data_IF_326663442624
#
_entry.id   IF_326663442624
#
_cell.length_a   1.000
_cell.length_b   1.000
_cell.length_c   1.000
_cell.angle_alpha   90.00
_cell.angle_beta   90.00
_cell.angle_gamma   90.00
#
_symmetry.space_group_name_H-M   'P 1'
#
loop_
_entity.id
_entity.type
_entity.pdbx_description
1 polymer ?
#
# COMPACT_ATOMS: atom_id res chain seq x y z
N UNK A 1 9.53 3.47 12.85
CA UNK A 1 10.18 3.67 11.31
C UNK A 1 9.28 5.23 10.96
N UNK A 2 10.28 6.21 9.78
CA UNK A 2 9.43 6.96 9.36
C UNK A 2 9.05 6.42 7.81
N UNK A 3 8.04 7.33 7.58
CA UNK A 3 7.27 6.74 5.84
C UNK A 3 8.10 7.27 4.84
N UNK A 4 8.93 8.28 5.44
CA UNK A 4 10.24 8.88 4.32
C UNK A 4 11.20 7.66 4.13
N UNK A 5 11.46 6.41 4.69
CA UNK A 5 12.29 5.46 4.69
C UNK A 5 11.92 4.16 3.98
N UNK A 6 10.30 4.09 4.34
CA UNK A 6 9.57 3.03 3.86
C UNK A 6 9.55 3.21 2.13
N UNK A 7 9.07 4.48 2.16
CA UNK A 7 8.31 4.49 0.73
C UNK A 7 9.12 4.54 -0.24
N UNK A 8 10.76 4.90 -0.17
CA UNK A 8 11.49 4.72 -1.23
C UNK A 8 11.48 3.35 -1.40
N UNK A 9 11.35 2.61 -0.45
CA UNK A 9 11.67 1.13 -0.70
C UNK A 9 10.54 0.17 -1.93
N UNK A 10 9.43 0.90 -1.69
CA UNK A 10 8.55 0.36 -2.11
C UNK A 10 8.69 0.61 -3.67
N UNK A 11 9.09 2.19 -3.97
CA UNK A 11 8.98 2.73 -5.53
C UNK A 11 10.02 1.85 -5.79
N UNK A 12 11.48 2.00 -5.24
CA UNK A 12 12.02 1.11 -5.61
C UNK A 12 12.19 -0.50 -6.21
N UNK A 13 11.05 -1.14 -5.17
CA UNK A 13 11.01 -2.17 -5.95
C UNK A 13 9.87 -2.63 -6.88
N UNK A 14 9.21 -1.33 -7.26
CA UNK A 14 7.98 -1.33 -8.08
C UNK A 14 8.99 -1.08 -9.39
N UNK A 15 9.74 -0.45 -9.19
CA UNK A 15 10.87 -0.02 -10.72
C UNK A 15 11.19 -1.37 -11.05
N UNK A 16 11.95 -1.85 -10.14
CA UNK A 16 12.96 -2.97 -10.53
C UNK A 16 12.37 -4.06 -11.40
N UNK A 17 10.81 -4.01 -11.70
CA UNK A 17 10.11 -4.62 -12.13
C UNK A 17 9.09 -4.12 -12.94
N UNK A 18 9.69 -3.18 -13.92
CA UNK A 18 9.26 -2.16 -14.73
C UNK A 18 8.07 -1.21 -14.31
N UNK A 19 7.57 -1.49 -13.21
CA UNK A 19 6.35 -0.64 -12.58
C UNK A 19 6.87 0.99 -12.40
N UNK A 20 5.95 1.71 -12.55
CA UNK A 20 6.16 3.31 -12.11
C UNK A 20 6.06 3.56 -10.44
N UNK A 21 6.35 4.62 -10.05
CA UNK A 21 6.25 5.00 -8.71
C UNK A 21 4.73 5.81 -8.65
N UNK A 22 4.14 6.32 -9.83
CA UNK A 22 2.97 7.07 -10.00
C UNK A 22 1.55 5.70 -9.73
N UNK A 23 2.31 4.52 -10.12
CA UNK A 23 1.50 3.20 -9.84
C UNK A 23 1.29 2.52 -8.54
N UNK A 24 2.63 3.15 -7.58
CA UNK A 24 2.88 3.04 -6.15
C UNK A 24 1.95 4.44 -5.26
N UNK A 25 1.53 5.24 -5.63
CA UNK A 25 1.10 5.74 -5.09
C UNK A 25 -0.64 6.26 -5.48
N UNK A 26 -1.36 5.45 -6.44
CA UNK A 26 -2.41 5.46 -6.83
C UNK A 26 -2.37 3.72 -5.91
N UNK A 27 -2.17 3.17 -5.39
CA UNK A 27 -2.63 2.15 -4.29
C UNK A 27 -2.38 2.61 -3.05
N UNK A 28 -1.35 3.50 -2.94
CA UNK A 28 -1.43 3.94 -1.83
C UNK A 28 -2.75 5.26 -1.20
N UNK A 29 -3.27 5.77 -2.35
CA UNK A 29 -4.50 7.01 -2.73
C UNK A 29 -5.82 5.87 -2.75
N UNK A 30 -6.00 4.65 -3.12
CA UNK A 30 -6.09 3.86 -2.78
C UNK A 30 -6.50 3.11 -1.36
N UNK A 31 -5.86 2.91 -1.23
CA UNK A 31 -5.70 2.19 0.38
C UNK A 31 -5.93 3.50 1.49
N UNK A 32 -5.30 4.66 1.76
CA UNK A 32 -4.96 4.95 2.95
C UNK A 32 -5.87 6.33 2.52
N UNK A 33 -6.62 6.70 1.50
CA UNK A 33 -6.95 8.27 0.95
C UNK A 33 -6.40 9.22 0.96
N UNK A 34 -4.88 8.99 0.74
CA UNK A 34 -3.72 10.04 0.73
C UNK A 34 -3.87 10.60 -0.91
N UNK A 35 -3.63 11.97 -1.19
CA UNK A 35 -3.44 12.37 -2.87
C UNK A 35 -1.50 12.33 -2.54
N UNK A 36 -0.97 12.19 -3.93
CA UNK A 36 -0.22 12.09 -3.99
C UNK A 36 1.02 13.15 -3.42
N UNK A 37 0.35 14.82 -3.49
CA UNK A 37 0.97 15.55 -2.62
C UNK A 37 1.07 15.34 -1.32
N UNK A 38 -0.11 14.98 -0.54
CA UNK A 38 -0.42 14.52 0.90
C UNK A 38 1.24 13.11 0.77
N UNK A 39 0.91 12.38 0.04
CA UNK A 39 1.89 11.07 0.11
C UNK A 39 3.67 12.11 0.18
N UNK A 40 3.57 12.80 -0.60
CA UNK A 40 4.72 13.85 -0.76
C UNK A 40 5.35 13.87 0.01
N UNK A 41 4.95 14.61 0.93
CA UNK A 41 4.54 15.84 2.32
C UNK A 41 5.19 14.79 3.41
N UNK A 42 4.31 13.51 3.67
CA UNK A 42 4.47 12.67 4.43
C UNK A 42 5.64 11.96 4.37
N UNK A 43 6.66 11.48 3.19
CA UNK A 43 7.88 11.43 3.22
C UNK A 43 8.83 11.99 3.77
N UNK A 44 8.53 13.47 3.67
CA UNK A 44 9.50 14.54 3.79
C UNK A 44 9.05 14.70 5.09
N UNK A 45 7.96 15.01 6.07
CA UNK A 45 7.98 15.67 7.65
C UNK A 45 8.44 15.01 8.57
N UNK A 46 8.69 13.58 8.67
CA UNK A 46 8.70 12.62 9.32
C UNK A 46 8.36 12.19 10.24
N UNK A 47 7.13 11.95 9.24
CA UNK A 47 5.53 11.41 9.66
C UNK A 47 6.27 9.82 10.02
N UNK A 48 5.42 9.19 11.15
CA UNK A 48 5.97 7.45 10.87
C UNK A 48 5.04 6.37 10.22
N UNK A 49 5.55 5.21 9.95
CA UNK A 49 4.69 4.61 9.07
C UNK A 49 3.54 4.46 9.83
N UNK A 50 3.43 3.99 10.75
CA UNK A 50 2.52 3.72 12.21
C UNK A 50 1.74 4.96 12.14
N UNK A 51 1.80 6.34 11.94
CA UNK A 51 0.93 7.55 12.33
C UNK A 51 0.55 7.77 11.09
N UNK A 52 1.02 7.29 9.81
CA UNK A 52 1.00 7.44 8.36
C UNK A 52 -0.56 6.79 8.12
N UNK A 53 -1.02 5.69 9.00
CA UNK A 53 -1.71 4.82 8.93
C UNK A 53 -2.70 5.02 9.28
N UNK A 54 -2.41 5.22 10.88
CA UNK A 54 -3.81 5.62 11.76
C UNK A 54 -4.75 6.96 11.66
N UNK A 55 -3.89 7.62 10.42
CA UNK A 55 -4.06 9.11 10.02
C UNK A 55 -4.84 8.64 8.81
N UNK A 56 -4.82 7.62 7.91
CA UNK A 56 -5.60 7.51 6.72
C UNK A 56 -7.30 7.44 6.90
N UNK A 57 -7.42 7.92 5.92
CA UNK A 57 -9.05 7.15 5.96
C UNK A 57 -9.18 5.58 5.10
N UNK A 58 -9.10 5.11 6.08
CA UNK A 58 -8.45 3.46 4.88
C UNK A 58 -9.74 3.37 4.30
N UNK A 59 -10.03 2.76 2.75
CA UNK A 59 -10.79 2.15 2.19
C UNK A 59 -11.46 0.80 2.83
N UNK A 60 -12.79 0.88 2.94
CA UNK A 60 -13.53 -0.33 3.62
C UNK A 60 -13.58 -1.43 2.64
N UNK A 61 -13.32 -1.20 1.29
CA UNK A 61 -13.34 -2.16 0.03
C UNK A 61 -11.96 -3.13 0.31
N UNK A 62 -11.15 -2.34 1.07
CA UNK A 62 -10.18 -3.50 1.69
C UNK A 62 -9.74 -4.34 2.13
N UNK A 63 -11.04 -5.08 3.05
CA UNK A 63 -11.08 -6.07 3.03
C UNK A 63 -11.32 -7.44 2.16
N UNK A 64 -11.28 -6.77 0.60
CA UNK A 64 -11.45 -7.36 -0.19
C UNK A 64 -9.51 -8.33 -0.61
N UNK A 65 -8.77 -7.99 -0.12
CA UNK A 65 -7.28 -7.44 -0.01
C UNK A 65 -7.07 -9.44 0.36
N UNK A 66 -7.15 -10.13 0.26
CA UNK A 66 -6.50 -11.90 0.59
C UNK A 66 -5.63 -12.41 -0.07
N UNK A 67 -5.02 -13.30 0.88
CA UNK A 67 -3.64 -14.02 0.22
C UNK A 67 -2.49 -14.21 1.37
N UNK A 68 -1.25 -14.52 0.90
CA UNK A 68 -0.45 -14.18 1.63
C UNK A 68 0.43 -13.07 1.34
N UNK A 69 1.42 -12.62 2.27
CA UNK A 69 2.22 -11.85 1.86
C UNK A 69 3.57 -11.99 2.58
N UNK A 70 5.02 -12.42 2.34
CA UNK A 70 5.96 -12.73 3.49
C UNK A 70 5.67 -14.10 4.36
N UNK A 71 4.97 -14.90 3.46
CA UNK A 71 4.54 -15.93 4.53
C UNK A 71 3.17 -15.56 5.08
N UNK A 72 2.78 -14.69 5.49
CA UNK A 72 1.51 -14.34 6.44
C UNK A 72 0.34 -14.43 5.81
N UNK A 73 -0.87 -14.79 5.79
CA UNK A 73 -1.90 -14.81 5.67
C UNK A 73 -3.07 -13.55 5.74
N UNK A 74 -3.51 -12.51 5.36
CA UNK A 74 -3.12 -10.83 5.67
C UNK A 74 -4.61 -11.21 6.28
N UNK A 75 -5.94 -11.95 6.01
CA UNK A 75 -7.03 -11.78 6.30
C UNK A 75 -7.18 -12.61 8.26
N UNK A 76 -5.80 -13.36 8.04
CA UNK A 76 -5.51 -14.24 9.47
C UNK A 76 -4.93 -12.85 10.40
N UNK A 77 -4.63 -11.77 10.00
CA UNK A 77 -4.15 -10.61 11.10
C UNK A 77 -4.89 -9.75 12.09
N UNK A 78 -4.87 -10.33 13.24
CA UNK A 78 -5.73 -9.61 13.90
C UNK A 78 -5.82 -8.34 14.56
N UNK A 79 -4.51 -7.88 14.59
CA UNK A 79 -4.10 -6.29 14.55
C UNK A 79 -4.40 -5.67 13.71
N UNK A 80 -5.59 -4.54 14.01
CA UNK A 80 -6.06 -3.85 12.73
C UNK A 80 -4.52 -2.67 11.87
N UNK A 81 -4.06 -1.99 12.96
CA UNK A 81 -2.79 -1.79 12.27
C UNK A 81 -2.06 -2.49 11.54
N UNK A 82 -1.72 -3.51 11.94
CA UNK A 82 -0.77 -4.40 11.51
C UNK A 82 -1.30 -4.90 10.13
N UNK A 83 -2.70 -5.80 10.22
CA UNK A 83 -3.57 -5.72 9.14
C UNK A 83 -3.09 -4.80 8.05
N UNK A 84 -3.16 -3.38 8.16
CA UNK A 84 -3.64 -2.36 7.51
C UNK A 84 -2.12 -2.38 6.69
N UNK A 85 -1.15 -2.47 7.49
CA UNK A 85 0.24 -2.23 6.54
C UNK A 85 0.76 -3.39 5.96
N UNK A 86 -0.09 -4.50 5.96
CA UNK A 86 0.03 -5.52 5.60
C UNK A 86 -0.96 -5.94 4.27
N UNK A 87 -1.37 -4.99 3.97
CA UNK A 87 -2.70 -4.77 3.21
C UNK A 87 -1.55 -3.90 1.74
N UNK A 88 -0.67 -2.50 2.11
CA UNK A 88 -0.17 -2.35 1.72
C UNK A 88 1.31 -3.41 1.11
N UNK A 89 1.51 -3.95 1.73
CA UNK A 89 2.76 -5.14 1.54
C UNK A 89 2.38 -5.53 0.43
N UNK A 90 1.04 -6.36 0.74
CA UNK A 90 0.06 -7.19 -0.41
C UNK A 90 0.15 -6.68 -1.76
N UNK A 91 -0.82 -5.20 -1.38
CA UNK A 91 -0.88 -4.95 -2.83
C UNK A 91 0.25 -4.44 -3.80
N UNK A 92 1.09 -3.88 -3.13
CA UNK A 92 2.92 -3.89 -3.55
C UNK A 92 4.00 -4.93 -4.33
N UNK A 93 3.30 -6.02 -3.68
CA UNK A 93 3.66 -7.08 -4.19
C UNK A 93 3.13 -7.50 -5.79
N UNK A 94 1.96 -7.73 -5.63
CA UNK A 94 1.01 -7.62 -6.87
C UNK A 94 1.48 -6.65 -7.86
N UNK A 95 1.86 -5.58 -7.51
CA UNK A 95 2.36 -4.76 -8.68
C UNK A 95 3.52 -5.14 -9.05
N UNK A 96 4.28 -5.47 -8.20
CA UNK A 96 5.92 -6.06 -8.61
C UNK A 96 6.01 -7.67 -9.17
N UNK A 97 4.56 -8.20 -9.15
CA UNK A 97 4.46 -9.29 -10.08
C UNK A 97 3.87 -9.27 -11.30
N UNK A 98 3.67 -8.19 -11.79
CA UNK A 98 2.92 -8.01 -12.96
C UNK A 98 1.68 -7.91 -13.01
N UNK A 99 1.07 -7.96 -12.21
CA UNK A 99 -0.59 -7.60 -11.52
C UNK A 99 -1.30 -6.36 -12.42
N UNK A 100 -2.13 -6.32 -12.73
CA UNK A 100 -2.59 -5.28 -13.63
C UNK A 100 -3.31 -4.08 -12.33
N UNK A 101 -3.43 -3.07 -12.80
CA UNK A 101 -3.38 -2.52 -11.43
C UNK A 101 -5.25 -2.45 -11.20
N UNK A 102 -6.09 -2.58 -12.17
CA UNK A 102 -7.32 -2.75 -12.07
C UNK A 102 -7.55 -4.05 -10.97
N UNK A 103 -6.90 -4.78 -11.17
CA UNK A 103 -7.37 -6.11 -10.34
C UNK A 103 -6.66 -5.58 -9.15
N UNK A 104 -5.45 -5.08 -8.91
CA UNK A 104 -4.38 -4.70 -7.69
C UNK A 104 -5.70 -3.74 -6.80
N UNK A 105 -6.49 -3.34 -7.23
CA UNK A 105 -7.58 -1.77 -6.82
C UNK A 105 -8.59 -2.67 -6.48
N UNK A 106 -8.99 -4.11 -6.84
CA UNK A 106 -9.95 -4.70 -6.43
C UNK A 106 -11.46 -3.77 -7.33
N UNK A 107 -11.21 -3.47 -8.45
CA UNK A 107 -12.39 -2.56 -8.62
C UNK A 107 -13.68 -3.97 -9.36
N UNK A 108 -14.45 -3.62 -9.01
CA UNK A 108 -15.91 -4.23 -9.52
C UNK A 108 -15.77 -4.53 -11.28
N UNK A 109 -15.44 -5.77 -11.16
CA UNK A 109 -15.70 -6.07 -12.47
C UNK A 109 -17.25 -6.50 -12.90
N UNK A 110 -18.08 -5.94 -13.66
CA UNK A 110 -19.44 -6.09 -14.47
C UNK A 110 -19.44 -7.32 -15.45
#
# INVERSE_FOLDING_TARGET
MPFGRVYPLLVKKAERKGRTQAEVDEIITWLCGYSAEEIDRAAEDGTTYGGFFRRAKMNPERTKITGKVCGIQVEAIQDPLMRDIRYLDKMTDELAKGKKMEKILRKAQN
#
